data_IF_221307039809
#
_entry.id   IF_221307039809
#
_cell.length_a   1.000
_cell.length_b   1.000
_cell.length_c   1.000
_cell.angle_alpha   90.00
_cell.angle_beta   90.00
_cell.angle_gamma   90.00
#
_symmetry.space_group_name_H-M   'P 1'
#
loop_
_entity.id
_entity.type
_entity.pdbx_description
1 polymer ?
#
# COMPACT_ATOMS: atom_id res chain seq x y z
N UNK A 1 -17.40 7.08 -13.91
CA UNK A 1 -17.83 7.01 -12.17
C UNK A 1 -17.85 5.80 -12.07
N UNK A 2 -16.61 5.84 -10.91
CA UNK A 2 -16.39 4.52 -9.95
C UNK A 2 -17.34 4.05 -9.60
N UNK A 3 -17.15 2.41 -9.68
CA UNK A 3 -17.92 1.66 -8.37
C UNK A 3 -16.90 1.04 -7.38
N UNK A 4 -16.48 0.98 -6.22
CA UNK A 4 -15.52 0.85 -5.07
C UNK A 4 -16.26 -0.74 -4.82
N UNK A 5 -16.45 -1.95 -5.35
CA UNK A 5 -16.25 -3.33 -5.39
C UNK A 5 -14.97 -3.67 -4.15
N UNK A 6 -15.20 -5.30 -4.19
CA UNK A 6 -14.07 -5.95 -3.35
C UNK A 6 -12.72 -5.89 -4.76
N UNK A 7 -12.96 -6.06 -5.55
CA UNK A 7 -11.98 -6.17 -6.73
C UNK A 7 -11.08 -4.81 -6.95
N UNK A 8 -11.59 -3.83 -6.44
CA UNK A 8 -11.15 -2.44 -7.00
C UNK A 8 -10.51 -2.41 -5.75
N UNK A 9 -10.27 -2.89 -4.47
CA UNK A 9 -8.98 -2.91 -3.09
C UNK A 9 -8.00 -3.67 -3.92
N UNK A 10 -8.39 -4.64 -4.45
CA UNK A 10 -7.37 -5.74 -4.82
C UNK A 10 -6.71 -5.34 -5.86
N UNK A 11 -6.91 -4.19 -6.81
CA UNK A 11 -6.22 -3.84 -7.73
C UNK A 11 -5.03 -2.66 -8.00
N UNK A 12 -4.09 -3.32 -7.77
CA UNK A 12 -2.63 -1.91 -7.67
C UNK A 12 -2.59 -1.03 -8.11
N UNK A 13 -3.50 -0.73 -9.24
CA UNK A 13 -3.60 0.84 -10.08
C UNK A 13 -4.60 1.46 -9.20
N UNK A 14 -5.47 0.49 -8.35
CA UNK A 14 -6.57 1.85 -7.13
C UNK A 14 -5.61 2.12 -6.15
N UNK A 15 -4.01 2.16 -5.72
CA UNK A 15 -3.78 2.13 -4.71
C UNK A 15 -3.93 3.23 -4.00
N UNK A 16 -3.75 4.72 -4.68
CA UNK A 16 -3.95 5.75 -4.09
C UNK A 16 -5.05 5.80 -3.39
N UNK A 17 -6.40 6.02 -3.86
CA UNK A 17 -7.72 5.93 -3.46
C UNK A 17 -7.66 5.23 -2.44
N UNK A 18 -7.89 3.69 -2.35
CA UNK A 18 -7.95 2.45 -1.25
C UNK A 18 -6.79 2.63 0.01
N UNK A 19 -5.63 3.56 -0.34
CA UNK A 19 -4.92 3.80 0.63
C UNK A 19 -5.50 5.03 1.24
N UNK A 20 -6.28 6.16 0.86
CA UNK A 20 -6.88 6.90 1.07
C UNK A 20 -8.03 7.01 1.91
N UNK A 21 -8.51 5.46 1.39
CA UNK A 21 -9.71 4.99 2.25
C UNK A 21 -9.25 4.58 3.44
N UNK A 22 -8.68 3.83 3.80
CA UNK A 22 -8.05 3.12 5.23
C UNK A 22 -7.64 4.13 5.84
N UNK A 23 -6.83 5.31 5.29
CA UNK A 23 -6.12 6.43 6.19
C UNK A 23 -7.47 7.11 6.98
N UNK A 24 -8.78 7.53 5.80
CA UNK A 24 -9.95 8.19 6.54
C UNK A 24 -10.67 7.19 7.82
N UNK A 25 -10.74 5.73 7.16
CA UNK A 25 -11.13 4.88 8.60
C UNK A 25 -10.64 4.68 9.62
N UNK A 26 -9.35 4.42 9.59
CA UNK A 26 -8.20 4.68 10.90
C UNK A 26 -8.52 5.87 11.77
N UNK A 27 -8.22 7.04 11.14
CA UNK A 27 -7.94 8.89 11.60
C UNK A 27 -9.32 8.80 12.32
N UNK A 28 -10.40 8.65 11.60
CA UNK A 28 -12.19 8.94 12.31
C UNK A 28 -12.84 7.87 12.99
N UNK A 29 -11.79 6.47 13.18
CA UNK A 29 -12.07 5.27 14.34
C UNK A 29 -13.36 4.61 13.43
N UNK A 30 -13.98 4.82 12.16
CA UNK A 30 -15.50 4.51 11.71
C UNK A 30 -14.96 2.88 11.91
N UNK A 31 -16.59 2.81 12.49
CA UNK A 31 -16.62 1.67 12.86
C UNK A 31 -17.89 0.95 11.92
N UNK A 32 -18.26 -0.46 11.95
CA UNK A 32 -19.15 -0.87 11.21
C UNK A 32 -20.49 -0.69 10.86
N UNK A 33 -20.92 0.14 12.29
CA UNK A 33 -22.40 0.45 12.57
C UNK A 33 -21.93 2.01 11.58
N UNK A 34 -21.27 2.34 11.73
CA UNK A 34 -21.40 3.62 10.95
C UNK A 34 -21.33 3.33 9.62
N UNK A 35 -21.29 2.57 8.62
CA UNK A 35 -21.42 2.35 7.32
C UNK A 35 -22.70 2.11 6.74
N UNK A 36 -23.86 1.93 7.92
CA UNK A 36 -24.95 2.36 6.91
C UNK A 36 -25.70 3.84 7.12
N UNK A 37 -24.64 4.70 7.82
CA UNK A 37 -24.38 6.08 7.35
C UNK A 37 -24.67 6.69 5.68
N UNK A 38 -25.38 7.16 5.10
CA UNK A 38 -24.95 7.16 3.63
C UNK A 38 -23.53 8.51 3.51
N UNK A 39 -24.33 9.16 4.68
CA UNK A 39 -23.41 10.60 4.80
C UNK A 39 -21.60 10.07 5.45
N UNK A 40 -21.43 9.18 5.91
CA UNK A 40 -20.19 8.42 6.27
C UNK A 40 -19.97 8.01 5.36
N UNK A 41 -20.66 7.31 4.32
CA UNK A 41 -19.85 6.42 3.15
C UNK A 41 -20.04 7.35 1.76
N UNK A 42 -20.38 8.47 2.00
CA UNK A 42 -19.98 9.60 0.96
C UNK A 42 -18.98 10.17 1.07
N UNK A 43 -18.95 10.68 2.85
CA UNK A 43 -17.37 10.93 3.26
C UNK A 43 -15.80 10.37 2.88
N UNK A 44 -16.23 8.82 2.65
CA UNK A 44 -15.59 8.34 2.33
C UNK A 44 -15.10 8.11 0.87
N UNK A 45 -15.83 7.85 -0.13
CA UNK A 45 -16.10 8.15 -1.27
C UNK A 45 -15.14 9.59 -1.82
N UNK A 46 -15.30 11.19 -1.05
CA UNK A 46 -15.11 11.81 -1.46
C UNK A 46 -13.56 12.48 -0.74
N UNK A 47 -13.21 11.42 0.28
CA UNK A 47 -11.36 11.40 0.81
C UNK A 47 -10.80 10.24 0.01
N UNK A 48 -11.31 9.23 -0.81
CA UNK A 48 -10.57 8.72 -1.82
C UNK A 48 -10.73 10.04 -3.17
N UNK A 49 -11.35 10.78 -3.08
CA UNK A 49 -10.97 11.63 -4.30
C UNK A 49 -11.85 11.64 -5.94
N UNK A 50 -13.03 10.17 -5.30
CA UNK A 50 -13.57 9.57 -6.25
C UNK A 50 -15.09 10.22 -6.42
N UNK A 51 -15.37 11.15 -5.62
CA UNK A 51 -16.75 12.21 -6.04
C UNK A 51 -16.10 13.43 -5.90
N UNK A 52 -16.57 14.22 -6.56
CA UNK A 52 -16.21 16.03 -6.70
C UNK A 52 -17.05 16.52 -5.63
N UNK A 53 -16.74 16.99 -4.92
CA UNK A 53 -17.01 18.38 -3.83
C UNK A 53 -18.37 18.88 -4.12
N UNK A 54 -19.56 18.75 -3.42
CA UNK A 54 -20.79 19.13 -4.21
C UNK A 54 -21.43 18.42 -5.13
N UNK A 55 -20.56 17.27 -5.00
CA UNK A 55 -21.35 15.91 -5.70
C UNK A 55 -21.81 14.77 -4.62
N UNK A 56 -23.26 14.76 -4.55
CA UNK A 56 -23.88 13.27 -4.23
C UNK A 56 -23.48 11.72 -4.79
N UNK A 57 -23.48 10.85 -3.84
CA UNK A 57 -22.72 9.68 -4.49
C UNK A 57 -24.40 9.41 -4.48
N UNK A 58 -23.97 8.22 -5.44
CA UNK A 58 -25.33 7.45 -6.09
C UNK A 58 -26.00 6.32 -4.90
N UNK A 59 -26.95 6.00 -4.43
CA UNK A 59 -27.39 4.58 -3.87
C UNK A 59 -26.54 3.45 -4.37
N UNK A 60 -26.66 3.25 -5.65
CA UNK A 60 -25.49 2.13 -6.02
C UNK A 60 -24.11 2.24 -5.55
N UNK A 61 -23.68 3.37 -5.93
CA UNK A 61 -22.18 3.43 -5.14
C UNK A 61 -21.92 3.54 -3.92
N UNK A 62 -23.29 3.62 -3.04
CA UNK A 62 -23.21 4.08 -1.13
C UNK A 62 -23.11 2.34 -1.14
N UNK A 63 -23.84 1.67 -2.01
CA UNK A 63 -23.95 0.12 -1.55
C UNK A 63 -23.55 -0.96 -1.84
N UNK A 64 -22.65 -0.29 -2.89
CA UNK A 64 -21.14 -0.99 -3.64
C UNK A 64 -20.00 -1.25 -2.72
N UNK A 65 -19.65 0.43 -1.82
CA UNK A 65 -18.53 0.48 -1.17
C UNK A 65 -18.68 -0.17 0.16
N UNK A 66 -19.95 -0.17 0.65
CA UNK A 66 -20.71 -0.49 1.94
C UNK A 66 -20.34 -2.44 2.18
N UNK A 67 -20.92 -2.71 0.81
CA UNK A 67 -20.55 -4.40 0.84
C UNK A 67 -19.42 -5.09 0.39
N UNK A 68 -18.56 -3.85 -0.45
CA UNK A 68 -16.88 -4.15 -0.30
C UNK A 68 -16.02 -3.73 1.17
N UNK A 69 -16.88 -3.19 1.61
CA UNK A 69 -15.84 -2.43 2.78
C UNK A 69 -16.68 -4.00 4.25
N UNK A 70 -17.35 -4.54 3.94
CA UNK A 70 -17.85 -5.54 5.11
C UNK A 70 -17.30 -6.71 4.84
N UNK A 71 -17.13 -6.68 2.75
CA UNK A 71 -17.16 -8.44 2.78
C UNK A 71 -15.13 -8.69 2.67
N UNK A 72 -14.36 -7.26 3.33
CA UNK A 72 -12.78 -7.47 3.52
C UNK A 72 -12.55 -7.41 4.62
N UNK A 73 -14.03 -6.96 5.36
CA UNK A 73 -13.49 -5.99 7.18
C UNK A 73 -12.83 -4.55 7.10
N UNK A 74 -13.75 -4.05 8.02
CA UNK A 74 -13.17 -2.56 8.48
C UNK A 74 -11.84 -2.45 9.02
N UNK A 75 -10.96 -3.74 9.88
CA UNK A 75 -10.54 -3.38 10.46
C UNK A 75 -8.65 -4.25 9.46
N UNK A 76 -9.28 -4.81 8.64
CA UNK A 76 -8.36 -4.82 7.50
C UNK A 76 -7.98 -3.47 6.65
N UNK A 77 -9.25 -2.75 6.42
CA UNK A 77 -8.63 -2.24 5.85
C UNK A 77 -8.13 -1.04 6.76
N UNK A 78 -8.52 -0.62 7.84
CA UNK A 78 -8.19 0.30 8.67
C UNK A 78 -6.37 -0.32 8.79
N UNK A 79 -5.83 -1.48 9.20
CA UNK A 79 -4.46 -1.51 9.63
C UNK A 79 -3.87 -2.58 8.82
N UNK A 80 -4.33 -3.32 7.97
CA UNK A 80 -3.79 -4.26 7.43
C UNK A 80 -3.85 -4.41 5.72
N UNK A 81 -3.69 -3.00 4.97
CA UNK A 81 -4.66 -2.87 3.53
C UNK A 81 -3.14 -3.65 2.93
N UNK A 82 -2.24 -3.44 3.28
CA UNK A 82 -0.75 -4.75 2.72
C UNK A 82 -1.26 -5.85 2.12
N UNK A 83 -2.31 -6.62 3.18
CA UNK A 83 -2.58 -7.81 2.93
C UNK A 83 -3.70 -7.75 2.03
N UNK A 84 -4.39 -6.97 1.40
CA UNK A 84 -5.21 -6.86 0.64
C UNK A 84 -4.70 -6.01 -0.59
N UNK A 85 -3.99 -4.60 -0.78
CA UNK A 85 -3.29 -4.83 -1.99
C UNK A 85 -1.74 -4.66 -2.52
N UNK A 86 -1.59 -5.42 -3.30
CA UNK A 86 -0.19 -5.87 -4.08
C UNK A 86 0.83 -4.53 -4.22
N UNK A 87 0.43 -3.40 -4.50
CA UNK A 87 0.84 -2.75 -4.59
C UNK A 87 1.59 -1.64 -2.94
N UNK A 88 0.38 -2.14 -2.10
CA UNK A 88 1.05 -1.52 -0.67
C UNK A 88 1.58 -2.73 -0.21
N UNK A 89 2.00 -3.80 -0.62
CA UNK A 89 2.36 -4.80 0.23
C UNK A 89 3.79 -4.77 -0.33
N UNK A 90 3.90 -4.61 -1.39
CA UNK A 90 5.50 -4.06 -2.12
C UNK A 90 6.04 -3.08 -1.33
N UNK A 91 5.31 -1.73 -1.08
CA UNK A 91 5.88 -0.63 -0.43
C UNK A 91 5.86 -0.55 0.49
N UNK A 92 5.09 -1.62 1.78
CA UNK A 92 5.73 -2.49 3.34
C UNK A 92 6.60 -2.57 2.98
N UNK A 93 7.15 -4.11 2.28
CA UNK A 93 8.12 -4.34 2.46
C UNK A 93 9.70 -3.80 2.39
N UNK A 94 9.58 -2.91 1.38
CA UNK A 94 10.85 -1.89 1.03
C UNK A 94 10.70 -1.09 2.42
N UNK A 95 10.13 0.04 2.52
CA UNK A 95 10.07 1.06 3.45
C UNK A 95 9.96 0.93 4.84
N UNK A 96 9.15 -0.56 4.96
CA UNK A 96 9.26 -1.01 6.51
C UNK A 96 10.12 -1.54 6.94
N UNK A 97 9.75 -3.03 6.12
CA UNK A 97 10.60 -4.22 6.64
C UNK A 97 12.24 -4.23 6.28
N UNK A 98 12.70 -4.02 4.89
CA UNK A 98 14.09 -3.92 4.24
C UNK A 98 14.77 -2.95 4.65
N UNK A 99 14.37 -1.65 4.94
CA UNK A 99 14.76 -0.20 4.63
C UNK A 99 14.23 0.44 5.76
N UNK A 100 13.45 0.18 6.98
CA UNK A 100 12.92 1.18 7.61
C UNK A 100 13.09 2.29 8.06
N UNK A 101 12.33 3.33 8.56
CA UNK A 101 12.58 4.72 8.74
C UNK A 101 12.64 4.20 10.11
N UNK A 102 13.96 5.23 10.44
CA UNK A 102 14.49 5.57 12.29
C UNK A 102 14.49 6.70 11.86
N UNK A 103 13.45 6.95 13.67
CA UNK A 103 12.96 8.08 13.77
C UNK A 103 14.28 9.20 14.29
N UNK A 104 15.84 8.49 14.29
CA UNK A 104 16.60 9.04 14.96
C UNK A 104 17.89 9.58 13.54
N UNK A 105 17.15 9.15 12.24
CA UNK A 105 18.00 9.57 10.96
C UNK A 105 18.69 10.78 10.90
N UNK A 106 19.41 11.26 10.73
CA UNK A 106 20.02 12.43 10.05
C UNK A 106 19.37 12.89 8.63
N UNK A 107 19.47 14.22 7.97
CA UNK A 107 18.86 14.56 6.89
C UNK A 107 19.44 13.38 5.84
N UNK A 108 20.60 13.63 5.92
CA UNK A 108 21.58 13.00 4.77
C UNK A 108 21.09 10.77 4.61
N UNK A 109 21.02 10.46 5.92
CA UNK A 109 20.43 9.44 6.01
C UNK A 109 18.85 8.88 5.29
N UNK A 110 18.33 9.99 5.59
CA UNK A 110 16.51 9.98 4.96
C UNK A 110 17.21 9.95 3.20
N UNK A 111 18.03 10.69 2.71
CA UNK A 111 18.10 11.31 1.08
C UNK A 111 18.60 9.53 0.79
N UNK A 112 19.89 9.39 1.48
CA UNK A 112 20.55 8.02 0.86
C UNK A 112 19.29 6.41 0.83
N UNK A 113 18.04 6.56 1.46
CA UNK A 113 17.00 5.66 1.53
C UNK A 113 16.18 6.32 0.45
N UNK A 114 15.82 7.21 0.70
CA UNK A 114 14.94 7.83 -0.35
C UNK A 114 15.35 7.64 -1.97
N UNK A 115 16.73 7.20 -2.15
CA UNK A 115 17.37 6.92 -3.34
C UNK A 115 17.56 5.63 -3.64
N UNK A 116 17.72 5.12 -2.56
CA UNK A 116 17.81 3.40 -2.50
C UNK A 116 16.18 2.82 -2.74
N UNK A 117 15.29 3.56 -2.33
CA UNK A 117 13.64 3.14 -2.79
C UNK A 117 13.55 3.45 -4.01
N UNK A 118 14.12 4.66 -4.00
CA UNK A 118 13.54 5.21 -6.25
C UNK A 118 14.77 3.66 -6.71
N UNK A 119 15.65 3.40 -6.42
CA UNK A 119 16.21 2.49 -7.40
C UNK A 119 15.94 1.17 -6.98
N UNK A 120 15.21 0.39 -6.19
CA UNK A 120 14.56 -0.86 -6.19
C UNK A 120 13.14 -0.82 -7.13
N UNK A 121 12.51 0.65 -6.99
CA UNK A 121 11.19 0.61 -7.99
C UNK A 121 11.28 0.84 -8.94
N UNK A 122 12.80 1.78 -9.56
CA UNK A 122 13.00 1.58 -11.13
C UNK A 122 13.39 0.20 -11.38
N UNK A 123 13.42 -0.81 -10.60
CA UNK A 123 14.35 -1.78 -11.12
C UNK A 123 15.41 -1.86 -11.17
N UNK A 124 16.72 -1.13 -10.85
CA UNK A 124 17.87 -1.31 -10.95
C UNK A 124 18.62 -2.83 -9.94
N UNK A 125 19.07 -2.78 -11.16
CA UNK A 125 19.89 -4.31 -10.37
C UNK A 125 20.44 -4.65 -9.80
N UNK A 126 21.28 -3.72 -9.30
CA UNK A 126 21.74 -3.69 -7.75
C UNK A 126 21.09 -3.53 -6.90
N UNK A 127 20.40 -2.87 -6.45
CA UNK A 127 19.43 -2.38 -5.51
C UNK A 127 18.32 -3.78 -5.43
N UNK A 128 17.63 -3.69 -6.56
CA UNK A 128 16.96 -5.13 -6.25
C UNK A 128 17.30 -6.80 -5.68
N UNK A 129 18.42 -6.68 -6.36
CA UNK A 129 19.28 -7.54 -5.90
C UNK A 129 19.66 -7.39 -4.48
N UNK A 130 19.75 -6.35 -3.74
CA UNK A 130 19.90 -6.14 -2.70
C UNK A 130 19.32 -6.12 -2.02
N UNK A 131 17.90 -5.91 -1.99
CA UNK A 131 16.77 -6.04 -1.69
C UNK A 131 16.33 -7.65 -1.75
N UNK A 132 16.35 -8.13 -2.51
CA UNK A 132 15.69 -9.81 -2.67
C UNK A 132 17.28 -10.54 -1.67
N UNK A 133 17.97 -10.16 -1.39
CA UNK A 133 19.48 -10.84 -0.53
C UNK A 133 18.34 -10.12 0.83
N UNK A 134 18.48 -9.24 1.12
CA UNK A 134 17.90 -8.92 2.28
C UNK A 134 16.46 -9.49 2.61
N UNK A 135 15.68 -9.78 1.30
CA UNK A 135 14.65 -10.37 1.65
C UNK A 135 14.30 -11.64 2.15
N UNK A 136 15.79 -12.23 1.21
CA UNK A 136 15.78 -14.26 1.44
C UNK A 136 16.72 -14.24 2.60
N UNK A 137 17.03 -13.44 3.47
CA UNK A 137 18.29 -13.44 4.26
C UNK A 137 19.18 -13.98 4.03
N UNK A 138 19.77 -13.61 2.49
CA UNK A 138 20.86 -14.48 2.29
C UNK A 138 20.90 -16.21 1.99
N UNK A 139 19.50 -16.43 2.10
CA UNK A 139 20.04 -17.89 2.13
C UNK A 139 19.32 -18.87 0.74
N UNK A 140 19.09 -17.99 -0.63
CA UNK A 140 18.61 -18.28 -1.61
C UNK A 140 19.79 -17.84 -2.57
N UNK A 141 19.79 -19.15 -3.08
CA UNK A 141 21.19 -18.80 -4.69
C UNK A 141 20.27 -18.50 -5.59
N UNK A 142 20.65 -17.53 -6.84
CA UNK A 142 19.77 -16.68 -7.41
C UNK A 142 20.34 -16.98 -8.88
N UNK A 143 19.44 -17.09 -9.45
CA UNK A 143 19.59 -17.55 -10.80
C UNK A 143 19.62 -16.25 -11.57
N UNK A 144 20.07 -16.08 -13.05
CA UNK A 144 19.23 -15.09 -13.72
C UNK A 144 18.19 -14.47 -14.37
N UNK A 145 17.57 -15.87 -14.56
CA UNK A 145 16.35 -16.06 -14.46
C UNK A 145 15.22 -15.31 -13.56
N UNK A 146 15.61 -15.81 -12.14
CA UNK A 146 15.39 -14.93 -10.76
C UNK A 146 15.37 -13.54 -10.53
N UNK A 147 16.37 -13.26 -10.75
CA UNK A 147 16.56 -11.76 -10.87
C UNK A 147 16.03 -11.08 -11.57
N UNK A 148 15.97 -11.58 -13.18
CA UNK A 148 14.85 -10.47 -14.08
C UNK A 148 13.50 -10.77 -13.33
N UNK A 149 12.89 -11.46 -13.15
CA UNK A 149 11.39 -11.89 -12.22
C UNK A 149 11.22 -11.14 -11.65
N UNK A 150 12.23 -10.69 -10.48
CA UNK A 150 12.42 -10.13 -9.26
C UNK A 150 12.65 -8.71 -9.55
N UNK A 151 13.27 -8.16 -10.74
CA UNK A 151 13.16 -7.05 -11.24
C UNK A 151 11.83 -6.55 -11.66
N UNK A 152 11.40 -7.48 -12.51
CA UNK A 152 9.96 -6.99 -12.99
C UNK A 152 8.66 -6.75 -12.04
N UNK A 153 9.09 -7.79 -11.02
CA UNK A 153 7.98 -7.28 -9.99
C UNK A 153 8.39 -6.40 -8.89
N UNK A 154 9.32 -5.45 -8.59
CA UNK A 154 9.73 -4.48 -8.02
C UNK A 154 9.46 -2.86 -8.73
N UNK A 155 9.49 -3.11 -10.24
CA UNK A 155 9.73 -2.23 -11.02
C UNK A 155 7.74 -1.85 -10.84
N UNK A 156 7.67 -0.80 -10.45
CA UNK A 156 6.59 -0.10 -10.31
C UNK A 156 6.70 1.25 -10.86
N UNK A 157 6.48 1.91 -12.41
CA UNK A 157 7.14 2.61 -12.59
C UNK A 157 6.28 3.73 -12.22
N UNK A 158 5.20 3.98 -12.14
CA UNK A 158 4.36 4.54 -11.35
C UNK A 158 4.82 4.86 -9.60
N UNK A 159 5.61 4.13 -9.34
CA UNK A 159 6.28 4.70 -8.08
C UNK A 159 7.58 5.05 -7.96
N UNK A 160 8.45 5.67 -9.21
CA UNK A 160 9.30 6.17 -9.19
C UNK A 160 9.10 7.60 -8.68
N UNK A 161 10.40 8.47 -8.33
CA UNK A 161 10.60 9.70 -7.50
C UNK A 161 9.61 10.57 -8.40
N UNK A 162 9.25 11.08 -9.58
CA UNK A 162 8.71 11.67 -10.43
C UNK A 162 6.90 11.69 -10.66
N UNK A 163 6.65 10.69 -9.46
CA UNK A 163 5.30 10.34 -9.45
C UNK A 163 4.77 10.15 -8.06
N UNK A 164 5.23 11.28 -7.19
CA UNK A 164 5.21 10.97 -5.54
C UNK A 164 3.76 11.09 -5.61
N UNK A 165 2.89 11.44 -6.18
CA UNK A 165 1.26 11.37 -6.37
C UNK A 165 0.63 10.04 -5.70
N UNK A 166 1.49 8.64 -6.13
CA UNK A 166 1.59 7.47 -6.13
C UNK A 166 1.41 6.99 -4.52
N UNK A 167 2.60 7.37 -4.26
CA UNK A 167 3.47 7.25 -3.13
C UNK A 167 3.34 7.69 -1.82
N UNK A 168 3.06 8.91 -2.09
CA UNK A 168 2.15 9.92 -0.72
C UNK A 168 1.12 9.11 -0.30
N UNK A 169 0.01 8.79 -0.80
CA UNK A 169 -0.98 7.97 -0.08
C UNK A 169 -0.71 6.67 0.74
N UNK A 170 0.17 6.01 -0.12
CA UNK A 170 0.81 4.77 0.62
C UNK A 170 1.44 4.97 2.17
N UNK A 171 2.56 6.11 1.85
CA UNK A 171 3.35 6.38 2.95
C UNK A 171 2.34 6.90 4.09
N UNK A 172 1.61 7.56 3.32
CA UNK A 172 0.40 8.29 4.64
C UNK A 172 -0.61 7.60 5.49
N UNK A 173 -0.75 6.12 4.67
CA UNK A 173 -1.34 5.28 4.73
C UNK A 173 -0.43 4.37 6.15
N UNK A 174 0.96 3.74 5.66
CA UNK A 174 1.82 3.17 6.43
C UNK A 174 2.04 3.80 7.82
N UNK A 175 2.04 5.00 7.54
CA UNK A 175 2.36 6.06 8.76
C UNK A 175 1.39 6.04 9.73
N UNK A 176 -0.29 5.54 9.69
CA UNK A 176 -0.60 5.27 10.38
C UNK A 176 -1.08 4.14 10.92
N UNK A 177 0.03 2.91 11.01
CA UNK A 177 -0.22 2.11 11.44
C UNK A 177 1.04 1.56 12.20
N UNK A 178 0.77 0.95 13.35
CA UNK A 178 2.29 0.04 13.46
C UNK A 178 2.43 -1.24 12.76
N UNK A 179 3.61 -1.75 12.54
CA UNK A 179 4.19 -2.65 11.95
C UNK A 179 5.40 -3.19 12.85
N UNK A 180 4.90 -4.40 13.61
CA UNK A 180 5.72 -4.98 14.65
C UNK A 180 6.24 -5.79 13.99
N UNK A 181 6.69 -6.91 15.05
CA UNK A 181 7.81 -7.86 14.38
C UNK A 181 7.65 -9.04 13.84
N UNK A 182 5.84 -9.62 13.93
CA UNK A 182 4.56 -10.33 13.48
C UNK A 182 4.32 -10.05 11.97
N UNK A 183 4.35 -8.69 11.97
CA UNK A 183 3.54 -8.47 10.49
C UNK A 183 4.83 -8.55 9.58
N UNK A 184 5.88 -7.74 10.16
CA UNK A 184 7.00 -7.51 9.10
C UNK A 184 7.83 -8.87 8.81
N UNK A 185 7.18 -10.46 9.59
CA UNK A 185 7.45 -11.45 9.33
C UNK A 185 6.50 -12.16 8.16
N UNK A 186 5.16 -11.45 7.97
CA UNK A 186 4.14 -12.28 7.58
C UNK A 186 4.21 -10.92 5.66
N UNK A 187 4.85 -10.05 6.16
CA UNK A 187 4.85 -9.16 4.91
C UNK A 187 6.26 -9.80 4.07
N UNK A 188 7.28 -10.35 4.83
CA UNK A 188 8.34 -11.07 4.01
C UNK A 188 8.10 -12.02 3.86
N UNK A 189 7.29 -12.76 4.21
CA UNK A 189 7.07 -14.68 3.95
C UNK A 189 5.92 -14.04 2.40
N UNK A 190 4.93 -13.23 2.59
CA UNK A 190 3.96 -12.89 1.73
C UNK A 190 4.49 -12.45 0.25
N UNK A 191 5.60 -11.54 -0.02
CA UNK A 191 6.64 -10.89 -0.33
C UNK A 191 7.19 -12.33 -1.60
N UNK A 192 7.64 -13.33 -0.83
CA UNK A 192 8.50 -14.29 -0.80
C UNK A 192 7.68 -15.05 -1.65
N UNK A 193 6.72 -15.23 -1.04
CA UNK A 193 5.54 -16.52 -1.84
C UNK A 193 5.26 -16.23 -3.39
N UNK A 194 5.16 -14.80 -3.24
CA UNK A 194 4.50 -13.62 -4.50
C UNK A 194 5.73 -13.55 -5.72
N UNK A 195 7.09 -13.57 -5.32
CA UNK A 195 8.27 -13.28 -6.40
C UNK A 195 8.26 -14.96 -7.07
#
# INVERSE_FOLDING_TARGET
>A
MVLVNENYFYNKNNVGPVCRIGTYLNKNGITDGDLDDNDVLTNILRSATLIPTGKGATPNQLNTLRDAIRTITIDKLKTQLYRVNPAILLVACVECVLYPRHYDEQDDDTVIRMDTHCMIYSGEERAVTEAFNKLSRNSCRHTPAMIKSVKSFFKIERLIRKNIEYLEPIREYLNTIEIGNEESEFIRKEMLDTL
#
